data_IF_305778450280
#
_entry.id   IF_305778450280
#
_cell.length_a   1.000
_cell.length_b   1.000
_cell.length_c   1.000
_cell.angle_alpha   90.00
_cell.angle_beta   90.00
_cell.angle_gamma   90.00
#
_symmetry.space_group_name_H-M   'P 1'
#
loop_
_entity.id
_entity.type
_entity.pdbx_description
1 polymer ?
#
# COMPACT_ATOMS: atom_id res chain seq x y z
N UNK A 1 17.56 7.24 -0.63
CA UNK A 1 17.62 7.93 0.81
C UNK A 1 18.76 6.88 1.15
N UNK A 2 19.25 8.15 2.83
CA UNK A 2 20.17 7.34 3.72
C UNK A 2 19.11 6.37 4.71
N UNK A 3 19.55 5.25 4.67
CA UNK A 3 19.25 3.95 5.52
C UNK A 3 20.33 2.78 5.87
N UNK A 4 21.87 3.21 5.05
CA UNK A 4 22.43 2.35 5.76
C UNK A 4 23.06 2.71 7.05
N UNK A 5 23.48 1.87 7.88
CA UNK A 5 24.15 1.51 9.04
C UNK A 5 23.07 2.22 10.46
N UNK A 6 21.86 2.65 10.09
CA UNK A 6 20.93 2.93 11.15
C UNK A 6 19.62 2.03 11.17
N UNK A 7 19.10 2.21 12.67
CA UNK A 7 18.51 1.02 13.20
C UNK A 7 17.07 0.91 12.76
N UNK A 8 16.43 -0.38 12.60
CA UNK A 8 15.49 -0.83 12.32
C UNK A 8 14.43 -1.18 13.01
N UNK A 9 13.06 -1.37 12.65
CA UNK A 9 12.52 -1.70 13.68
C UNK A 9 12.57 -2.99 14.40
N UNK A 10 11.63 -3.28 15.44
CA UNK A 10 11.48 -4.53 16.07
C UNK A 10 10.52 -5.52 15.51
N UNK A 11 9.38 -4.68 15.16
CA UNK A 11 8.35 -4.88 15.18
C UNK A 11 8.19 -5.43 13.22
N UNK A 12 9.13 -6.29 13.22
CA UNK A 12 9.60 -7.09 11.72
C UNK A 12 9.31 -8.13 11.80
N UNK A 13 8.69 -9.43 11.00
CA UNK A 13 8.81 -10.59 10.57
C UNK A 13 8.74 -10.81 9.57
N UNK A 14 9.39 -12.23 8.75
CA UNK A 14 9.04 -12.68 7.86
C UNK A 14 8.73 -14.39 7.99
N UNK A 15 7.87 -14.53 7.12
CA UNK A 15 7.07 -15.73 7.24
C UNK A 15 7.63 -16.51 5.81
N UNK A 16 7.89 -17.97 6.08
CA UNK A 16 8.58 -18.69 5.47
C UNK A 16 7.27 -19.24 4.59
N UNK A 17 7.19 -19.74 3.09
CA UNK A 17 6.92 -19.88 2.52
C UNK A 17 5.97 -21.52 2.55
N UNK A 18 5.01 -21.58 3.24
CA UNK A 18 4.74 -22.93 4.02
C UNK A 18 3.14 -23.06 2.92
N UNK A 19 3.31 -23.74 1.95
CA UNK A 19 2.31 -23.88 0.85
C UNK A 19 1.34 -25.50 1.72
N UNK A 20 0.17 -24.47 2.37
CA UNK A 20 -1.01 -25.32 2.65
C UNK A 20 -2.07 -25.09 1.26
N UNK A 21 -3.31 -25.66 1.17
CA UNK A 21 -4.17 -25.55 0.38
C UNK A 21 -5.17 -24.29 1.58
N UNK A 22 -5.60 -23.47 0.90
CA UNK A 22 -6.21 -22.48 1.68
C UNK A 22 -8.02 -21.97 1.45
N UNK A 23 -8.43 -22.14 2.19
CA UNK A 23 -10.09 -21.57 2.02
C UNK A 23 -9.79 -20.41 2.22
N UNK A 24 -10.68 -19.68 0.99
CA UNK A 24 -11.21 -18.16 0.77
C UNK A 24 -12.54 -17.82 1.49
N UNK A 25 -12.15 -17.28 2.51
CA UNK A 25 -13.41 -16.13 2.84
C UNK A 25 -13.91 -15.01 2.50
N UNK A 26 -15.03 -14.64 2.37
CA UNK A 26 -15.34 -13.68 1.57
C UNK A 26 -15.23 -12.29 1.42
N UNK A 27 -14.36 -11.63 2.39
CA UNK A 27 -13.61 -10.34 1.97
C UNK A 27 -12.61 -9.83 1.07
N UNK A 28 -11.29 -10.73 1.89
CA UNK A 28 -10.45 -10.70 1.02
C UNK A 28 -10.71 -11.13 -0.32
N UNK A 29 -11.49 -12.04 -0.85
CA UNK A 29 -11.81 -12.13 -2.56
C UNK A 29 -12.68 -10.68 -3.06
N UNK A 30 -12.77 -9.71 -2.41
CA UNK A 30 -13.21 -8.56 -2.78
C UNK A 30 -12.11 -7.62 -3.72
N UNK A 31 -11.17 -7.87 -2.85
CA UNK A 31 -9.67 -7.04 -2.82
C UNK A 31 -8.93 -7.91 -4.25
N UNK A 32 -8.91 -8.76 -4.21
CA UNK A 32 -8.17 -9.76 -5.07
C UNK A 32 -9.18 -9.25 -6.52
N UNK A 33 -10.64 -9.36 -6.34
CA UNK A 33 -10.80 -9.17 -7.84
C UNK A 33 -11.02 -7.97 -8.19
N UNK A 34 -11.15 -6.67 -7.40
CA UNK A 34 -10.77 -5.50 -7.92
C UNK A 34 -9.26 -5.46 -8.40
N UNK A 35 -8.35 -5.88 -7.58
CA UNK A 35 -7.08 -5.86 -8.80
C UNK A 35 -6.89 -6.65 -10.06
N UNK A 36 -7.29 -7.99 -9.79
CA UNK A 36 -7.33 -8.80 -11.19
C UNK A 36 -8.49 -8.53 -11.93
N UNK A 37 -9.34 -7.62 -11.85
CA UNK A 37 -10.40 -6.50 -13.20
C UNK A 37 -9.86 -5.90 -13.76
N UNK A 38 -8.91 -4.90 -12.92
CA UNK A 38 -7.94 -3.99 -13.24
C UNK A 38 -7.28 -4.32 -14.61
N UNK A 39 -6.27 -5.71 -14.52
CA UNK A 39 -6.09 -6.05 -15.60
C UNK A 39 -6.62 -6.93 -16.77
N UNK A 40 -7.56 -6.91 -16.36
CA UNK A 40 -8.78 -7.71 -17.84
C UNK A 40 -8.89 -8.48 -17.73
N UNK A 41 -8.47 -9.19 -15.92
CA UNK A 41 -8.92 -11.03 -16.07
C UNK A 41 -10.78 -11.34 -15.51
N UNK A 42 -11.33 -12.19 -16.32
CA UNK A 42 -12.17 -12.43 -15.54
C UNK A 42 -12.41 -12.94 -14.19
N UNK A 43 -13.48 -12.49 -13.34
CA UNK A 43 -13.56 -13.31 -11.90
C UNK A 43 -13.76 -14.73 -11.87
N UNK A 44 -14.18 -15.10 -13.11
CA UNK A 44 -14.59 -16.59 -13.14
C UNK A 44 -13.06 -17.61 -13.25
N UNK A 45 -12.42 -16.97 -13.94
CA UNK A 45 -10.86 -17.45 -14.22
C UNK A 45 -10.16 -17.73 -12.75
N UNK A 46 -10.25 -16.65 -11.76
CA UNK A 46 -9.86 -17.22 -10.26
C UNK A 46 -10.07 -18.86 -9.49
N UNK A 47 -11.76 -18.62 -10.35
CA UNK A 47 -12.37 -20.27 -9.34
C UNK A 47 -11.65 -21.03 -9.64
N UNK A 48 -11.20 -21.01 -11.57
CA UNK A 48 -11.25 -22.20 -12.27
C UNK A 48 -9.48 -22.14 -12.20
N UNK A 49 -8.80 -21.42 -11.40
CA UNK A 49 -7.10 -21.88 -11.70
C UNK A 49 -6.62 -22.49 -10.33
N UNK A 50 -7.37 -22.94 -9.78
CA UNK A 50 -6.86 -23.74 -8.47
C UNK A 50 -7.11 -25.00 -8.74
N UNK A 51 -7.30 -25.54 -9.85
CA UNK A 51 -7.96 -26.87 -10.82
C UNK A 51 -5.91 -27.25 -11.70
N UNK A 52 -5.40 -25.80 -12.33
CA UNK A 52 -4.46 -26.05 -13.00
C UNK A 52 -3.04 -25.82 -12.11
N UNK A 53 -2.81 -25.75 -10.92
CA UNK A 53 -1.45 -25.51 -10.59
C UNK A 53 -0.59 -26.36 -10.27
N UNK A 54 -0.96 -28.31 -11.11
CA UNK A 54 -0.07 -29.04 -11.13
C UNK A 54 0.95 -29.36 -12.36
N UNK A 55 0.72 -28.62 -13.14
CA UNK A 55 1.22 -28.51 -14.68
C UNK A 55 2.73 -27.54 -15.14
N UNK A 56 3.05 -26.43 -13.97
CA UNK A 56 3.63 -25.43 -14.26
C UNK A 56 5.03 -24.76 -13.64
N UNK A 57 5.77 -26.21 -12.87
CA UNK A 57 7.09 -25.80 -12.26
C UNK A 57 8.12 -25.43 -13.27
N UNK A 58 8.05 -25.38 -14.62
CA UNK A 58 9.16 -25.24 -15.56
C UNK A 58 9.37 -23.35 -16.60
N UNK A 59 9.01 -22.87 -16.14
CA UNK A 59 9.77 -21.51 -16.54
C UNK A 59 9.32 -20.49 -16.32
N UNK A 60 9.84 -20.65 -14.74
CA UNK A 60 10.34 -18.96 -14.36
C UNK A 60 11.81 -19.23 -13.54
N UNK A 61 12.80 -19.09 -14.51
CA UNK A 61 14.49 -19.53 -13.90
C UNK A 61 15.13 -17.89 -13.84
N UNK A 62 14.28 -16.83 -14.05
CA UNK A 62 14.39 -15.11 -15.18
C UNK A 62 14.23 -14.19 -13.86
N UNK A 63 13.31 -14.39 -13.23
CA UNK A 63 13.08 -13.14 -12.11
C UNK A 63 12.88 -13.34 -10.80
N UNK A 64 13.95 -14.43 -9.92
CA UNK A 64 14.45 -13.87 -8.70
C UNK A 64 15.13 -12.86 -8.49
N UNK A 65 14.77 -12.02 -8.14
CA UNK A 65 16.10 -11.20 -6.98
C UNK A 65 17.08 -12.23 -6.48
N UNK A 66 18.19 -11.35 -6.15
CA UNK A 66 19.27 -12.35 -5.49
C UNK A 66 18.90 -12.36 -3.95
N UNK A 67 19.18 -13.80 -3.31
CA UNK A 67 19.01 -13.50 -1.25
C UNK A 67 19.43 -12.17 -1.26
N UNK A 68 20.53 -11.52 -1.66
CA UNK A 68 21.18 -10.19 -0.68
C UNK A 68 20.46 -8.67 -0.76
N UNK A 69 19.78 -9.11 -2.82
CA UNK A 69 18.60 -7.71 -2.89
C UNK A 69 17.67 -7.58 -1.85
N UNK A 70 17.08 -9.26 -1.66
CA UNK A 70 15.74 -9.05 -1.01
C UNK A 70 16.11 -8.61 0.41
N UNK A 71 17.42 -8.81 1.09
CA UNK A 71 17.82 -8.78 2.29
C UNK A 71 18.06 -7.41 2.20
N UNK A 72 18.79 -6.72 1.58
CA UNK A 72 18.46 -5.23 1.40
C UNK A 72 17.69 -4.60 1.88
N UNK A 73 16.72 -5.19 0.62
CA UNK A 73 15.30 -4.45 0.37
C UNK A 73 14.65 -4.63 1.97
N UNK A 74 14.63 -6.11 2.94
CA UNK A 74 13.72 -6.21 3.94
C UNK A 74 14.44 -5.32 5.03
N UNK A 75 15.96 -4.87 4.85
CA UNK A 75 16.77 -4.12 6.05
C UNK A 75 16.61 -2.54 5.67
N UNK A 76 16.23 -2.25 4.62
CA UNK A 76 15.91 -0.30 3.99
C UNK A 76 14.36 -0.68 4.50
N UNK A 77 13.18 -1.06 4.40
CA UNK A 77 11.78 -1.46 4.64
C UNK A 77 12.34 -1.62 6.00
N UNK A 78 12.79 -2.17 7.05
CA UNK A 78 12.78 -2.14 8.80
C UNK A 78 13.50 -0.65 9.14
N UNK A 79 14.15 0.28 8.77
CA UNK A 79 14.49 0.95 9.03
C UNK A 79 13.87 2.52 8.64
N UNK A 80 13.08 2.14 7.43
CA UNK A 80 11.75 3.27 7.03
C UNK A 80 10.71 3.03 8.14
N UNK A 81 10.10 1.43 7.98
CA UNK A 81 9.51 1.67 9.62
C UNK A 81 9.44 1.88 11.11
N UNK A 82 10.76 2.14 11.33
CA UNK A 82 11.48 2.75 12.26
C UNK A 82 11.33 3.74 12.09
N UNK A 83 11.42 4.58 11.22
CA UNK A 83 11.51 6.08 10.76
C UNK A 83 9.76 6.65 11.27
N UNK A 84 9.18 5.67 10.65
CA UNK A 84 7.43 6.00 10.51
C UNK A 84 6.75 6.20 12.23
N UNK A 85 7.46 4.88 12.97
CA UNK A 85 7.21 5.14 14.04
C UNK A 85 7.62 6.33 15.07
N UNK A 86 8.67 6.86 14.85
CA UNK A 86 9.12 7.55 15.00
C UNK A 86 8.41 9.17 14.72
N UNK A 87 8.49 9.32 13.39
CA UNK A 87 7.29 10.67 13.07
C UNK A 87 5.58 10.61 13.78
N UNK A 88 4.93 9.01 13.68
CA UNK A 88 3.68 9.00 14.61
C UNK A 88 3.70 9.31 15.56
N UNK A 89 4.77 8.84 16.49
CA UNK A 89 4.56 8.85 18.21
C UNK A 89 4.77 10.59 18.30
N UNK A 90 5.16 11.03 17.39
CA UNK A 90 5.17 12.73 17.79
C UNK A 90 4.23 13.04 17.12
N UNK A 91 3.52 12.91 15.99
CA UNK A 91 2.49 13.23 15.54
C UNK A 91 1.08 13.05 16.18
N UNK A 92 0.94 11.99 16.85
CA UNK A 92 -0.11 11.44 18.07
C UNK A 92 0.18 12.11 19.42
N UNK A 93 1.17 12.49 19.57
CA UNK A 93 1.19 12.94 20.63
C UNK A 93 1.21 14.89 20.80
N UNK A 94 1.06 15.69 19.71
CA UNK A 94 0.60 16.90 19.35
C UNK A 94 -1.13 16.82 19.34
N UNK A 95 -1.85 15.51 19.06
CA UNK A 95 -3.45 15.09 19.11
C UNK A 95 -3.48 15.02 20.66
N UNK A 96 -2.44 14.45 21.69
CA UNK A 96 -3.31 14.02 22.66
C UNK A 96 -3.54 12.42 22.88
N UNK A 97 -2.93 11.98 22.11
CA UNK A 97 -3.34 10.11 21.53
C UNK A 97 -2.20 10.03 21.63
N UNK A 98 -2.15 8.28 22.12
CA UNK A 98 -1.12 7.63 21.67
C UNK A 98 -1.32 6.86 20.73
N UNK A 99 0.19 6.47 20.30
CA UNK A 99 0.19 5.71 19.14
C UNK A 99 0.31 4.63 19.15
N UNK A 100 0.21 3.49 18.32
CA UNK A 100 0.29 2.18 18.73
C UNK A 100 1.08 1.37 17.08
N UNK A 101 1.91 1.21 17.13
CA UNK A 101 2.80 0.41 16.39
C UNK A 101 2.30 -0.18 15.14
N UNK A 102 2.32 -0.76 14.14
CA UNK A 102 1.93 -1.31 12.94
C UNK A 102 3.21 -2.70 13.05
N UNK A 103 2.71 -3.64 12.73
CA UNK A 103 3.60 -4.81 12.09
C UNK A 103 3.99 -4.70 10.73
N UNK A 104 4.93 -5.26 10.71
CA UNK A 104 5.50 -5.37 9.06
C UNK A 104 5.87 -6.87 8.63
N UNK A 105 5.59 -7.85 8.11
CA UNK A 105 5.34 -8.92 7.67
C UNK A 105 6.21 -8.91 6.60
N UNK A 106 6.93 -9.73 5.74
CA UNK A 106 7.50 -10.07 4.96
C UNK A 106 7.12 -11.11 4.76
N UNK A 107 6.73 -11.42 2.91
CA UNK A 107 5.92 -12.80 2.63
C UNK A 107 6.65 -12.76 1.27
N UNK A 108 6.46 -14.07 0.63
CA UNK A 108 7.06 -14.75 -0.44
C UNK A 108 6.16 -15.34 -1.40
N UNK A 109 5.30 -15.03 -2.10
CA UNK A 109 4.29 -16.07 -3.10
C UNK A 109 2.93 -15.79 -2.05
N UNK A 110 2.52 -16.30 -1.17
CA UNK A 110 1.43 -16.46 -0.58
C UNK A 110 1.37 -16.17 1.03
N UNK A 111 0.46 -15.55 1.51
CA UNK A 111 0.55 -15.39 3.16
C UNK A 111 -0.92 -15.45 3.70
N UNK A 112 -0.91 -16.18 4.65
CA UNK A 112 -2.57 -15.87 5.37
C UNK A 112 -2.41 -14.81 6.09
N UNK A 113 -3.58 -14.27 6.56
CA UNK A 113 -3.31 -12.72 7.51
C UNK A 113 -4.93 -12.89 8.15
N UNK A 114 -5.29 -12.09 8.97
CA UNK A 114 -6.40 -11.58 9.63
C UNK A 114 -7.31 -11.43 8.94
N UNK A 115 -7.29 -10.93 7.65
CA UNK A 115 -8.12 -10.13 6.61
C UNK A 115 -8.40 -11.29 5.37
N UNK A 116 -7.84 -12.33 5.53
CA UNK A 116 -8.01 -13.29 4.69
C UNK A 116 -6.53 -13.72 4.33
N UNK A 117 -6.37 -14.41 3.07
CA UNK A 117 -5.50 -14.93 2.57
C UNK A 117 -5.56 -13.54 0.71
N UNK A 118 -3.69 -13.58 0.74
CA UNK A 118 -3.27 -12.78 -0.32
C UNK A 118 -1.87 -13.62 -0.96
N UNK A 119 -1.97 -13.49 -1.96
CA UNK A 119 -0.89 -13.96 -2.86
C UNK A 119 0.14 -12.57 -3.69
N UNK A 120 0.92 -12.86 -4.11
CA UNK A 120 1.88 -12.16 -4.63
C UNK A 120 1.47 -10.97 -5.90
N UNK A 121 -0.31 -11.21 -6.24
CA UNK A 121 -0.49 -10.16 -7.38
C UNK A 121 -1.35 -9.05 -6.31
N UNK A 122 -1.62 -9.00 -5.64
CA UNK A 122 -2.33 -8.22 -4.55
C UNK A 122 -1.58 -7.33 -4.24
N UNK A 123 -0.04 -6.96 -4.13
CA UNK A 123 0.89 -6.37 -3.75
C UNK A 123 1.03 -5.99 -2.20
N UNK A 124 2.05 -5.09 -2.19
CA UNK A 124 1.39 -4.28 -0.32
C UNK A 124 0.19 -3.84 -0.12
N UNK A 125 -0.11 -4.73 1.10
CA UNK A 125 -1.72 -4.12 1.75
C UNK A 125 -1.08 -4.15 3.17
N UNK A 126 -2.50 -3.61 4.03
CA UNK A 126 -2.18 -3.23 5.49
C UNK A 126 -3.36 -3.97 5.82
N UNK A 127 -3.53 -4.83 6.94
CA UNK A 127 -4.93 -5.73 7.25
C UNK A 127 -5.06 -5.16 8.97
N UNK A 128 -6.40 -3.98 8.63
CA UNK A 128 -6.78 -3.24 9.83
C UNK A 128 -7.30 -4.60 11.32
N UNK A 129 -7.27 -5.60 10.87
CA UNK A 129 -7.80 -7.00 11.90
C UNK A 129 -6.66 -7.22 12.87
N UNK A 130 -5.36 -7.47 12.16
CA UNK A 130 -4.29 -8.11 12.45
C UNK A 130 -3.57 -6.92 12.97
N UNK A 131 -3.69 -5.44 12.52
CA UNK A 131 -3.09 -4.36 12.37
C UNK A 131 -1.25 -4.70 11.92
N UNK A 132 -1.10 -5.55 10.75
CA UNK A 132 -0.07 -5.66 10.16
C UNK A 132 -0.08 -5.38 8.94
N UNK A 133 1.35 -4.58 8.06
CA UNK A 133 1.32 -4.24 6.60
C UNK A 133 2.21 -5.82 6.41
N UNK A 134 1.46 -6.49 5.18
CA UNK A 134 2.37 -7.42 4.44
C UNK A 134 2.73 -6.39 3.02
N UNK A 135 4.23 -7.46 3.31
CA UNK A 135 4.72 -6.19 2.41
C UNK A 135 5.76 -7.60 1.40
N UNK A 136 5.50 -8.30 -0.02
CA UNK A 136 6.37 -8.70 -1.20
C UNK A 136 7.47 -8.11 -1.55
N UNK A 137 8.21 -8.24 -0.89
CA UNK A 137 9.59 -7.23 -1.95
C UNK A 137 9.72 -7.44 -3.29
N UNK A 138 9.12 -8.48 -3.93
CA UNK A 138 9.31 -8.63 -5.31
C UNK A 138 8.32 -7.47 -5.94
N UNK A 139 7.31 -7.05 -5.35
CA UNK A 139 6.65 -5.90 -5.46
C UNK A 139 7.40 -4.62 -6.04
N UNK A 140 8.64 -4.45 -6.02
CA UNK A 140 9.65 -3.27 -6.43
C UNK A 140 9.80 -3.92 -7.92
N UNK A 141 9.80 -5.18 -8.59
CA UNK A 141 10.07 -4.92 -9.75
C UNK A 141 8.46 -5.00 -11.00
N UNK A 142 7.26 -5.51 -9.94
CA UNK A 142 6.07 -4.90 -10.77
C UNK A 142 5.82 -3.53 -10.84
N UNK A 143 6.24 -3.00 -9.44
CA UNK A 143 6.34 -0.79 -9.57
C UNK A 143 7.06 -0.80 -10.90
N UNK A 144 8.39 -1.01 -11.00
CA UNK A 144 9.12 -0.15 -11.80
C UNK A 144 8.95 -0.98 -13.40
N UNK A 145 9.19 -2.38 -13.24
CA UNK A 145 8.89 -3.01 -15.01
C UNK A 145 7.72 -2.61 -15.22
N UNK A 146 6.45 -3.12 -14.60
CA UNK A 146 5.23 -3.77 -15.33
C UNK A 146 4.26 -2.18 -14.89
N UNK A 147 4.69 -1.45 -13.88
CA UNK A 147 3.96 -0.13 -13.59
C UNK A 147 4.51 1.40 -14.28
N UNK A 148 5.80 1.10 -14.00
CA UNK A 148 6.45 2.20 -15.01
C UNK A 148 7.54 3.28 -13.98
N UNK A 149 6.81 3.43 -12.70
CA UNK A 149 7.76 3.50 -11.92
C UNK A 149 9.33 4.28 -12.28
N UNK A 150 10.12 5.52 -11.97
CA UNK A 150 11.63 5.15 -12.48
C UNK A 150 12.38 4.65 -11.54
N UNK A 151 11.73 4.10 -10.54
CA UNK A 151 12.39 3.30 -9.27
C UNK A 151 13.02 3.95 -8.30
N UNK A 152 14.26 3.55 -7.60
CA UNK A 152 15.01 3.71 -6.43
C UNK A 152 14.31 3.46 -4.77
N UNK A 153 15.01 3.74 -3.84
CA UNK A 153 14.86 3.10 -2.64
C UNK A 153 13.72 3.81 -1.75
N UNK A 154 13.18 5.23 -2.36
CA UNK A 154 12.45 6.03 -1.93
C UNK A 154 11.13 5.81 -2.64
N UNK A 155 10.79 5.41 -4.02
CA UNK A 155 9.90 4.63 -4.18
C UNK A 155 8.84 3.36 -3.06
N UNK A 156 9.83 2.23 -2.71
CA UNK A 156 9.65 1.70 -1.70
C UNK A 156 9.12 2.25 -0.60
N UNK A 157 10.13 3.42 0.24
CA UNK A 157 9.67 4.02 0.99
C UNK A 157 8.48 4.61 1.30
N UNK A 158 8.04 5.15 0.15
CA UNK A 158 6.53 5.73 -0.16
C UNK A 158 5.62 5.13 0.45
N UNK A 159 5.74 3.33 -0.35
CA UNK A 159 4.96 2.49 -0.66
C UNK A 159 4.54 2.14 0.99
N UNK A 160 5.43 1.82 1.84
CA UNK A 160 5.59 1.71 2.73
C UNK A 160 4.80 2.24 4.06
N UNK A 161 5.49 3.69 3.57
CA UNK A 161 4.85 4.79 4.32
C UNK A 161 3.19 5.09 4.16
N UNK A 162 2.91 4.67 2.74
CA UNK A 162 1.53 4.68 2.20
C UNK A 162 0.16 3.78 3.29
N UNK A 163 0.82 2.55 3.30
CA UNK A 163 0.39 1.58 4.49
C UNK A 163 0.18 2.07 5.71
N UNK A 164 1.13 2.50 6.23
CA UNK A 164 1.29 3.19 7.75
C UNK A 164 0.13 4.09 7.43
N UNK A 165 -0.56 4.98 6.34
CA UNK A 165 -1.46 5.22 6.32
C UNK A 165 -2.58 5.41 6.92
N UNK A 166 -2.93 3.78 6.03
CA UNK A 166 -3.99 3.23 6.47
C UNK A 166 -4.17 3.01 7.65
N UNK A 167 -2.91 2.62 8.54
CA UNK A 167 -2.96 2.54 9.82
C UNK A 167 -3.16 3.70 11.06
N UNK A 168 -2.41 4.33 10.10
CA UNK A 168 -3.19 6.16 11.07
C UNK A 168 -4.42 5.93 11.29
N UNK A 169 -4.79 5.60 9.60
CA UNK A 169 -6.25 6.08 9.54
C UNK A 169 -7.43 4.96 11.02
N UNK A 170 -6.39 4.01 11.14
CA UNK A 170 -7.17 3.13 11.41
C UNK A 170 -7.03 3.69 13.26
N UNK A 171 -5.96 3.71 13.87
CA UNK A 171 -5.71 4.84 15.17
C UNK A 171 -6.88 5.78 14.94
N UNK A 172 -7.15 6.76 14.32
CA UNK A 172 -7.62 7.88 14.55
C UNK A 172 -8.84 7.33 14.35
N UNK A 173 -9.59 5.73 14.32
CA UNK A 173 -11.16 5.63 13.91
C UNK A 173 -11.37 6.35 12.62
N UNK A 174 -11.08 6.47 11.51
CA UNK A 174 -11.10 6.59 10.02
C UNK A 174 -11.96 5.09 9.97
N UNK A 175 -10.98 4.39 9.70
CA UNK A 175 -10.97 3.57 8.81
C UNK A 175 -12.32 2.35 9.03
N UNK A 176 -12.50 1.97 10.61
CA UNK A 176 -13.67 1.55 10.65
C UNK A 176 -14.79 2.50 10.52
N UNK A 177 -15.02 3.49 10.65
CA UNK A 177 -15.99 4.73 10.30
C UNK A 177 -16.32 4.52 9.05
N UNK A 178 -15.69 4.43 7.83
CA UNK A 178 -15.38 4.15 6.32
C UNK A 178 -16.02 2.61 5.86
N UNK A 179 -15.83 2.02 6.41
CA UNK A 179 -15.94 0.61 6.58
C UNK A 179 -17.59 0.51 7.17
N UNK A 180 -17.76 1.03 8.14
CA UNK A 180 -19.05 0.80 8.20
C UNK A 180 -20.26 1.53 7.04
N UNK A 181 -19.72 2.69 6.60
CA UNK A 181 -20.91 3.58 5.66
C UNK A 181 -20.57 2.84 4.67
N UNK A 182 -19.55 2.01 4.31
CA UNK A 182 -19.59 1.54 2.85
C UNK A 182 -20.24 -0.19 2.54
N UNK A 183 -20.64 -0.41 3.58
CA UNK A 183 -21.41 -1.74 4.15
C UNK A 183 -23.02 -1.51 3.46
N UNK A 184 -22.99 -0.31 3.41
CA UNK A 184 -24.35 0.27 3.22
C UNK A 184 -24.93 1.17 2.11
N UNK A 185 -23.94 0.92 1.11
CA UNK A 185 -23.74 1.59 -0.07
C UNK A 185 -24.07 0.96 -1.45
N UNK A 186 -23.96 1.00 -2.79
CA UNK A 186 -23.98 0.46 -3.22
C UNK A 186 -22.26 0.70 -3.98
N UNK A 187 -21.85 0.10 -4.93
CA UNK A 187 -20.35 -0.26 -5.12
C UNK A 187 -20.12 1.29 -5.71
N UNK A 188 -20.68 2.00 -6.81
CA UNK A 188 -19.88 3.01 -6.97
C UNK A 188 -19.99 4.16 -5.91
N UNK A 189 -20.89 4.05 -4.77
CA UNK A 189 -20.87 5.24 -3.97
C UNK A 189 -19.78 4.30 -2.49
N UNK A 190 -19.67 3.32 -2.41
CA UNK A 190 -18.48 3.13 -1.69
C UNK A 190 -16.87 3.14 -2.28
N UNK A 191 -16.84 3.37 -3.33
CA UNK A 191 -15.57 3.86 -4.12
C UNK A 191 -15.40 5.13 -3.97
N UNK A 192 -16.15 6.16 -3.94
CA UNK A 192 -15.99 7.75 -3.61
C UNK A 192 -14.93 7.30 -2.08
N UNK A 193 -15.58 6.46 -1.54
CA UNK A 193 -15.39 6.32 0.19
C UNK A 193 -13.74 5.80 0.43
N UNK A 194 -13.49 4.89 -0.91
CA UNK A 194 -12.41 4.05 -0.79
C UNK A 194 -11.20 5.34 -1.30
N UNK A 195 -11.76 6.12 -2.69
CA UNK A 195 -10.67 7.07 -2.71
C UNK A 195 -10.28 7.93 -2.51
N UNK A 196 -11.49 8.65 -1.36
CA UNK A 196 -10.79 8.99 -0.03
C UNK A 196 -9.90 8.62 0.75
N UNK A 197 -10.16 7.56 1.32
CA UNK A 197 -9.15 6.87 1.97
C UNK A 197 -7.81 6.71 1.26
N UNK A 198 -7.79 6.00 0.48
CA UNK A 198 -6.28 5.98 -0.22
C UNK A 198 -6.05 7.18 -0.63
N UNK A 199 -6.21 8.40 -1.07
CA UNK A 199 -5.79 9.32 -1.20
C UNK A 199 -5.22 10.42 0.48
N UNK A 200 -6.54 9.67 1.46
CA UNK A 200 -5.63 10.34 2.70
C UNK A 200 -4.32 9.54 3.27
N UNK A 201 -4.30 8.34 2.91
CA UNK A 201 -3.05 7.45 3.00
C UNK A 201 -2.08 8.30 2.44
N UNK A 202 -1.79 8.87 0.98
CA UNK A 202 -0.83 9.60 -0.30
C UNK A 202 -0.79 10.58 1.10
N UNK A 203 -1.50 11.53 1.78
CA UNK A 203 -1.21 12.32 2.36
C UNK A 203 -0.71 12.08 3.80
N UNK A 204 -0.67 11.47 4.15
CA UNK A 204 0.00 10.99 5.40
C UNK A 204 1.40 10.23 5.19
N UNK A 205 1.78 10.09 3.65
CA UNK A 205 3.11 9.31 3.06
C UNK A 205 3.50 10.54 3.03
N UNK A 206 3.21 11.75 2.39
CA UNK A 206 3.63 12.93 2.53
C UNK A 206 3.88 13.62 3.40
N UNK A 207 3.13 13.47 4.82
CA UNK A 207 3.97 13.71 6.22
C UNK A 207 4.72 13.26 6.23
N UNK A 208 5.32 11.84 6.27
CA UNK A 208 6.08 11.32 6.66
C UNK A 208 7.22 11.76 6.03
N UNK A 209 6.98 11.96 4.65
CA UNK A 209 8.18 12.58 3.61
C UNK A 209 8.75 13.59 3.86
N UNK A 210 8.11 14.39 4.52
CA UNK A 210 8.56 15.78 5.02
C UNK A 210 9.58 15.96 6.51
N UNK A 211 9.13 15.08 7.20
CA UNK A 211 9.86 14.62 8.14
C UNK A 211 11.15 14.31 8.19
N UNK A 212 10.39 13.26 7.26
CA UNK A 212 12.71 11.90 6.91
C UNK A 212 13.21 13.22 5.94
N UNK A 213 13.03 14.23 5.44
CA UNK A 213 13.75 15.24 4.83
C UNK A 213 14.23 16.28 6.09
N UNK A 214 13.33 16.82 6.58
CA UNK A 214 13.64 17.56 8.33
C UNK A 214 15.02 17.20 8.56
N UNK A 215 14.90 15.66 8.50
CA UNK A 215 15.79 14.77 9.46
C UNK A 215 16.93 14.51 8.56
N UNK A 216 17.21 15.12 7.22
CA UNK A 216 18.42 15.11 6.42
C UNK A 216 18.30 13.44 6.08
N UNK A 217 17.72 12.62 6.12
CA UNK A 217 17.36 11.63 5.43
C UNK A 217 17.15 11.38 3.93
N UNK A 218 17.00 11.96 3.50
CA UNK A 218 16.38 12.20 2.19
C UNK A 218 17.84 12.42 1.07
N UNK A 219 17.73 12.10 -0.11
CA UNK A 219 19.16 12.36 -0.95
C UNK A 219 18.07 12.92 -2.54
N UNK A 220 19.11 13.65 -2.96
CA UNK A 220 18.51 14.02 -4.25
C UNK A 220 17.81 13.24 -5.01
N UNK A 221 16.79 13.87 -5.87
CA UNK A 221 15.48 12.42 -6.37
C UNK A 221 14.93 11.55 -5.58
N UNK A 222 15.30 11.63 -4.20
CA UNK A 222 13.97 10.41 -3.48
C UNK A 222 12.85 10.96 -3.66
N UNK A 223 12.06 12.40 -3.43
CA UNK A 223 10.60 13.08 -3.72
C UNK A 223 10.41 12.60 -4.96
N UNK A 224 11.33 12.51 -6.26
CA UNK A 224 10.83 12.45 -7.43
C UNK A 224 10.52 10.97 -7.50
N UNK A 225 11.37 10.11 -7.25
CA UNK A 225 10.92 8.59 -6.62
C UNK A 225 9.67 8.32 -5.80
N UNK A 226 9.21 8.89 -5.20
CA UNK A 226 7.93 9.13 -4.57
C UNK A 226 6.79 9.44 -5.49
N UNK A 227 7.01 10.72 -5.84
CA UNK A 227 6.00 11.04 -7.00
C UNK A 227 5.75 10.26 -8.18
N UNK A 228 7.08 9.59 -8.87
CA UNK A 228 6.86 8.39 -9.91
C UNK A 228 5.90 7.60 -9.46
N UNK A 229 6.27 6.63 -8.48
CA UNK A 229 5.47 5.80 -7.81
C UNK A 229 3.89 5.80 -7.33
N UNK A 230 3.50 7.33 -7.02
CA UNK A 230 2.15 7.46 -6.68
C UNK A 230 1.78 7.61 -7.58
N UNK A 231 2.40 8.31 -9.22
CA UNK A 231 1.54 8.16 -10.40
C UNK A 231 1.46 7.08 -10.68
N UNK A 232 2.33 5.99 -10.87
CA UNK A 232 2.17 4.42 -11.53
C UNK A 232 1.16 3.78 -10.77
N UNK A 233 1.12 3.76 -9.99
CA UNK A 233 -0.24 3.07 -8.93
C UNK A 233 -1.66 3.82 -9.49
N UNK A 234 -1.80 4.83 -9.53
CA UNK A 234 -3.21 5.52 -10.28
C UNK A 234 -4.45 4.77 -10.99
N UNK A 235 -5.30 4.63 -10.73
CA UNK A 235 -6.21 3.69 -11.28
C UNK A 235 -6.10 4.12 -12.73
N UNK A 236 -6.40 5.43 -13.44
CA UNK A 236 -6.07 5.44 -14.67
C UNK A 236 -4.87 5.29 -15.28
N UNK A 237 -4.10 5.12 -14.83
CA UNK A 237 -2.92 4.35 -15.30
C UNK A 237 -2.60 3.22 -15.35
N UNK A 238 -3.67 2.33 -14.60
CA UNK A 238 -3.30 0.75 -14.54
C UNK A 238 -4.61 0.46 -15.50
N UNK A 239 -5.85 1.12 -15.56
CA UNK A 239 -6.55 0.50 -16.58
C UNK A 239 -6.16 1.45 -18.14
N UNK A 240 -5.86 2.33 -18.35
CA UNK A 240 -5.31 2.63 -19.42
C UNK A 240 -4.51 1.53 -19.78
N UNK A 241 -3.30 1.38 -18.94
CA UNK A 241 -1.99 -0.10 -19.74
C UNK A 241 -2.81 -1.17 -19.55
N UNK A 242 -4.00 -1.48 -18.81
CA UNK A 242 -4.58 -3.21 -19.09
C UNK A 242 -5.85 -3.36 -19.73
N UNK A 243 -6.74 -2.17 -20.21
CA UNK A 243 -7.68 -2.14 -20.84
C UNK A 243 -8.06 -0.99 -22.01
N UNK A 244 -6.87 -0.34 -22.21
CA UNK A 244 -6.30 0.92 -23.34
C UNK A 244 -7.68 2.47 -22.95
N UNK A 245 -8.27 2.22 -21.97
CA UNK A 245 -9.34 3.19 -21.85
C UNK A 245 -9.61 3.53 -19.92
N UNK A 246 -10.13 4.80 -19.54
CA UNK A 246 -10.29 4.92 -18.34
C UNK A 246 -11.65 4.66 -18.24
N UNK A 247 -12.29 4.61 -16.54
CA UNK A 247 -13.67 4.42 -16.18
C UNK A 247 -13.39 5.10 -15.00
N UNK A 248 -13.81 6.38 -14.46
CA UNK A 248 -13.30 6.73 -13.44
C UNK A 248 -14.62 6.11 -12.12
N UNK A 249 -15.68 5.95 -12.46
CA UNK A 249 -16.54 5.62 -11.72
C UNK A 249 -16.36 4.28 -11.35
N UNK A 250 -15.24 3.50 -11.60
CA UNK A 250 -14.90 2.40 -11.03
C UNK A 250 -13.16 2.45 -10.55
N UNK A 251 -12.99 3.92 -9.95
CA UNK A 251 -11.43 4.09 -9.51
C UNK A 251 -11.82 3.64 -7.80
N UNK A 252 -10.64 3.02 -7.09
CA UNK A 252 -11.16 2.30 -5.58
C UNK A 252 -9.94 3.20 -4.79
N UNK A 253 -8.66 3.84 -5.79
CA UNK A 253 -7.38 4.36 -5.42
C UNK A 253 -7.15 5.94 -5.68
N UNK A 254 -8.43 6.04 -6.93
CA UNK A 254 -7.81 7.63 -7.51
C UNK A 254 -7.10 7.58 -8.53
N UNK A 255 -7.12 8.50 -9.29
CA UNK A 255 -6.22 8.92 -10.44
C UNK A 255 -4.91 9.53 -10.03
N UNK A 256 -4.29 8.81 -10.76
CA UNK A 256 -2.65 9.59 -11.06
C UNK A 256 -2.17 10.89 -10.11
N UNK A 257 -3.36 11.94 -11.00
CA UNK A 257 -3.10 13.52 -10.47
C UNK A 257 -3.34 13.47 -9.12
N UNK A 258 -5.23 13.14 -8.55
CA UNK A 258 -4.98 13.13 -7.20
C UNK A 258 -4.65 12.74 -6.20
N UNK A 259 -3.68 11.57 -6.17
CA UNK A 259 -3.16 10.90 -5.71
C UNK A 259 -1.51 11.44 -5.18
N UNK A 260 -1.31 12.45 -6.37
CA UNK A 260 0.16 12.84 -6.08
C UNK A 260 -0.44 14.53 -5.99
N UNK A 261 -1.45 15.01 -5.73
CA UNK A 261 -1.91 16.28 -5.14
C UNK A 261 -1.97 16.22 -3.76
N UNK A 262 -2.53 14.84 -3.33
CA UNK A 262 -2.73 15.01 -2.09
C UNK A 262 -1.53 14.07 -1.25
N UNK A 263 -0.68 13.37 -2.00
CA UNK A 263 1.21 13.67 -1.39
C UNK A 263 1.65 14.97 -1.29
N UNK A 264 1.66 15.60 -2.11
CA UNK A 264 1.86 16.77 -2.52
C UNK A 264 1.50 17.80 -1.18
N UNK A 265 0.17 17.34 -0.52
CA UNK A 265 -0.34 18.69 0.03
C UNK A 265 0.18 18.15 1.69
N UNK A 266 -0.13 16.56 1.98
CA UNK A 266 0.93 16.24 2.59
C UNK A 266 2.15 16.63 3.19
N UNK A 267 3.20 16.91 1.99
CA UNK A 267 4.82 16.99 2.24
C UNK A 267 4.61 18.50 2.39
N UNK A 268 3.78 19.37 1.96
CA UNK A 268 3.89 20.65 1.95
C UNK A 268 2.97 21.17 3.72
N UNK A 269 2.08 20.57 4.14
CA UNK A 269 1.26 20.98 5.37
C UNK A 269 1.75 20.22 6.64
N UNK A 270 2.06 19.24 6.47
CA UNK A 270 2.63 18.06 7.40
C UNK A 270 1.81 17.97 8.75
N UNK A 271 0.56 18.47 8.65
CA UNK A 271 -0.57 18.32 9.93
C UNK A 271 -1.73 17.52 10.12
N UNK A 272 -2.63 17.19 10.92
CA UNK A 272 -4.07 17.06 10.66
C UNK A 272 -4.80 17.48 10.20
N UNK A 273 -5.13 18.65 10.05
CA UNK A 273 -5.83 19.64 9.96
C UNK A 273 -6.33 19.74 8.71
N UNK A 274 -5.36 19.64 7.93
CA UNK A 274 -5.21 19.44 6.43
C UNK A 274 -5.43 18.27 5.48
N UNK A 275 -5.62 17.45 6.48
CA UNK A 275 -5.92 15.37 5.86
C UNK A 275 -7.44 15.40 5.58
N UNK A 276 -8.27 16.27 5.94
CA UNK A 276 -9.80 16.45 5.32
C UNK A 276 -10.15 15.52 3.76
N UNK A 277 -9.94 14.61 2.89
CA UNK A 277 -9.60 14.52 1.98
C UNK A 277 -11.37 13.81 1.91
N UNK A 278 -11.93 13.69 2.89
CA UNK A 278 -13.67 13.38 2.78
C UNK A 278 -14.38 14.27 2.79
N UNK A 279 -14.30 15.32 3.56
CA UNK A 279 -14.85 16.61 3.28
C UNK A 279 -14.65 17.35 1.83
N UNK A 280 -13.27 17.56 1.31
CA UNK A 280 -13.09 17.47 0.03
C UNK A 280 -13.92 17.38 -1.09
N UNK A 281 -13.76 15.80 -1.20
CA UNK A 281 -14.02 15.26 -1.53
C UNK A 281 -16.27 15.10 -1.38
N UNK A 282 -16.59 15.87 -0.45
CA UNK A 282 -17.85 16.39 -0.55
C UNK A 282 -18.91 15.36 0.94
N UNK A 283 -17.83 13.89 1.25
CA UNK A 283 -18.29 12.68 1.97
C UNK A 283 -18.14 13.04 3.11
N UNK A 284 -19.56 12.30 4.12
CA UNK A 284 -19.60 12.54 5.40
C UNK A 284 -18.90 11.21 6.29
N UNK A 285 -18.27 11.08 7.08
CA UNK A 285 -17.76 9.76 8.05
C UNK A 285 -18.05 10.43 9.23
N UNK A 286 -19.43 10.56 9.49
CA UNK A 286 -20.22 11.21 11.11
C UNK A 286 -20.71 9.50 11.81
#
# INVERSE_FOLDING_TARGET
MKWQGREGSSNVSRGSSGGGPVKIGGVGLLLLVIVYSLFGGNPRDIINEQNRTQQEQQVNKSEKASSKEVEEAEKMLSVVLKDTEDVWHEKFSEINKNYEEPKLHFFEGAVSTGCGNADKNVGPFYCSLDQTIYMDVTFYNMLTQKLGADGGDYAMAYVLAHEVGHHVQKELGILDRVHNIQRRLNEKDANKYSVALETQADYFAGVFSYYIKEKGYLEEGDIEEAISAVQSVGDDHIQKMGQGYVQPEKFTHGSSELRNEWFQRGFKYHDFDHADTFGEMGLRIQ
#
